data_IF_140463325029
#
_entry.id   IF_140463325029
#
_cell.length_a   1.000
_cell.length_b   1.000
_cell.length_c   1.000
_cell.angle_alpha   90.00
_cell.angle_beta   90.00
_cell.angle_gamma   90.00
#
_symmetry.space_group_name_H-M   'P 1'
#
loop_
_entity.id
_entity.type
_entity.pdbx_description
1 polymer ?
#
# COMPACT_ATOMS: atom_id res chain seq x y z
N UNK A 1 39.98 61.12 21.20
CA UNK A 1 38.97 61.80 20.89
C UNK A 1 37.82 60.89 21.17
N UNK A 2 36.68 61.73 22.11
CA UNK A 2 35.41 61.36 22.65
C UNK A 2 34.13 61.60 21.76
N UNK A 3 33.91 60.57 21.30
CA UNK A 3 32.16 60.71 20.60
C UNK A 3 31.30 60.37 21.60
N UNK A 4 30.38 61.40 21.47
CA UNK A 4 29.16 61.43 23.00
C UNK A 4 27.96 61.29 22.32
N UNK A 5 27.09 60.47 23.31
CA UNK A 5 26.39 59.37 23.12
C UNK A 5 25.25 60.41 22.57
N UNK A 6 24.50 59.30 21.91
CA UNK A 6 23.25 59.21 21.78
C UNK A 6 22.12 58.49 22.57
N UNK A 7 21.67 59.60 23.54
CA UNK A 7 20.37 59.42 24.40
C UNK A 7 19.26 59.69 23.40
N UNK A 8 18.34 59.07 22.72
CA UNK A 8 17.22 59.47 22.46
C UNK A 8 16.57 57.87 22.53
N UNK A 9 15.47 57.73 23.44
CA UNK A 9 14.25 57.07 23.06
C UNK A 9 13.63 55.72 23.44
N UNK A 10 14.26 55.33 24.41
CA UNK A 10 13.06 54.05 24.76
C UNK A 10 12.75 53.74 26.17
N UNK A 11 11.48 54.37 26.68
CA UNK A 11 10.77 54.59 27.82
C UNK A 11 10.70 53.80 28.56
N UNK A 12 10.20 52.69 27.82
CA UNK A 12 9.74 51.18 28.05
C UNK A 12 10.12 49.96 27.28
N UNK A 13 11.24 49.01 27.60
CA UNK A 13 10.75 47.52 27.05
C UNK A 13 9.64 46.68 27.35
N UNK A 14 8.83 46.95 27.01
CA UNK A 14 8.05 45.60 27.46
C UNK A 14 8.32 44.18 26.18
N UNK A 15 9.07 43.16 26.90
CA UNK A 15 9.52 41.74 26.14
C UNK A 15 7.67 40.97 26.67
N UNK A 16 7.17 41.27 25.59
CA UNK A 16 6.30 39.92 25.33
C UNK A 16 6.61 38.79 25.27
N UNK A 17 7.11 38.56 26.80
CA UNK A 17 7.54 36.99 26.78
C UNK A 17 5.86 36.19 25.89
N UNK A 18 5.77 35.98 24.71
CA UNK A 18 4.99 34.94 23.84
C UNK A 18 5.72 33.82 24.76
N UNK A 19 5.15 33.20 25.41
CA UNK A 19 5.48 31.79 25.77
C UNK A 19 5.73 31.20 24.61
N UNK A 20 7.11 30.22 24.85
CA UNK A 20 7.82 29.60 24.57
C UNK A 20 7.18 28.21 24.58
N UNK A 21 5.92 28.40 23.35
CA UNK A 21 5.37 26.82 23.69
C UNK A 21 6.47 26.23 22.73
N UNK A 22 7.17 25.58 23.69
CA UNK A 22 8.16 24.23 23.47
C UNK A 22 7.13 22.77 22.65
N UNK A 23 7.39 23.47 21.36
CA UNK A 23 7.11 22.59 20.48
C UNK A 23 8.02 21.12 19.45
N UNK A 24 8.81 20.95 20.92
CA UNK A 24 9.84 19.80 20.98
C UNK A 24 8.96 18.81 21.21
N UNK A 25 8.82 17.38 20.59
CA UNK A 25 8.09 16.51 20.75
C UNK A 25 8.49 15.92 21.96
N UNK A 26 8.15 15.70 23.21
CA UNK A 26 8.51 15.29 23.98
C UNK A 26 9.36 14.07 24.00
N UNK A 27 10.64 13.92 25.28
CA UNK A 27 11.64 13.06 24.44
C UNK A 27 11.27 12.29 24.49
N UNK A 28 11.18 11.69 23.10
CA UNK A 28 10.39 9.51 22.75
C UNK A 28 11.71 9.13 23.85
N UNK A 29 11.32 7.81 23.67
CA UNK A 29 11.87 6.60 24.72
C UNK A 29 13.09 6.70 23.25
N UNK A 30 14.66 6.39 23.92
CA UNK A 30 15.42 6.12 23.19
C UNK A 30 15.23 4.50 22.27
N UNK A 31 15.27 4.67 20.68
CA UNK A 31 15.34 3.77 20.43
C UNK A 31 15.98 2.73 20.73
N UNK A 32 15.28 1.24 20.59
CA UNK A 32 15.79 0.37 20.58
C UNK A 32 17.18 -0.02 20.33
N UNK A 33 18.41 -0.59 21.11
CA UNK A 33 19.61 -0.27 20.41
C UNK A 33 19.55 -1.53 19.21
N UNK A 34 20.07 -0.82 18.27
CA UNK A 34 20.22 -2.04 16.79
C UNK A 34 20.98 -2.99 17.43
N UNK A 35 20.55 -4.41 17.54
CA UNK A 35 21.34 -5.42 18.02
C UNK A 35 21.09 -6.27 16.29
N UNK A 36 22.50 -6.33 15.71
CA UNK A 36 22.66 -7.12 14.43
C UNK A 36 22.31 -8.55 14.62
N UNK A 37 21.12 -9.34 14.18
CA UNK A 37 20.89 -10.59 14.02
C UNK A 37 21.83 -11.73 13.64
N UNK A 38 22.57 -12.32 13.92
CA UNK A 38 23.59 -12.93 13.26
C UNK A 38 23.35 -13.97 12.26
N UNK A 39 23.65 -13.37 11.14
CA UNK A 39 23.48 -13.95 9.96
C UNK A 39 24.87 -14.66 9.35
N UNK A 40 24.76 -15.80 8.95
CA UNK A 40 26.11 -16.51 8.49
C UNK A 40 26.34 -15.84 7.35
N UNK A 41 27.75 -15.67 7.39
CA UNK A 41 28.70 -14.41 6.25
C UNK A 41 28.22 -15.13 5.11
N UNK A 42 27.99 -16.12 4.77
CA UNK A 42 27.59 -16.14 3.64
C UNK A 42 26.22 -15.87 2.89
N UNK A 43 25.44 -16.06 3.99
CA UNK A 43 23.93 -15.23 3.34
C UNK A 43 23.93 -13.42 3.13
N UNK A 44 25.05 -12.92 3.67
CA UNK A 44 25.50 -11.40 3.23
C UNK A 44 26.24 -11.41 1.92
N UNK A 45 27.48 -12.27 2.04
CA UNK A 45 28.08 -12.14 0.80
C UNK A 45 27.36 -12.48 -0.11
N UNK A 46 26.43 -14.01 -0.12
CA UNK A 46 25.84 -14.25 -1.45
C UNK A 46 24.17 -13.68 -1.66
N UNK A 47 24.30 -12.41 -1.38
CA UNK A 47 22.62 -12.18 -1.28
C UNK A 47 22.08 -11.91 -2.90
N UNK A 48 21.11 -12.50 -3.27
CA UNK A 48 20.88 -12.30 -4.30
C UNK A 48 20.54 -10.76 -4.91
N UNK A 49 20.69 -10.58 -6.02
CA UNK A 49 20.65 -9.80 -6.60
C UNK A 49 18.84 -9.24 -6.66
N UNK A 50 18.74 -8.03 -6.90
CA UNK A 50 17.44 -7.56 -7.21
C UNK A 50 16.58 -8.11 -8.19
N UNK A 51 17.33 -8.11 -9.23
CA UNK A 51 16.76 -9.00 -10.63
C UNK A 51 16.69 -10.81 -9.99
N UNK A 52 17.21 -11.15 -9.26
CA UNK A 52 17.59 -12.44 -9.24
C UNK A 52 16.59 -12.59 -8.04
N UNK A 53 16.05 -12.05 -7.38
CA UNK A 53 15.04 -12.34 -6.20
C UNK A 53 13.51 -11.26 -7.66
N UNK A 54 13.73 -10.97 -8.31
CA UNK A 54 12.21 -10.49 -8.68
C UNK A 54 11.49 -11.51 -9.22
N UNK A 55 11.95 -12.52 -9.96
CA UNK A 55 10.68 -13.51 -10.34
C UNK A 55 10.22 -13.56 -9.41
N UNK A 56 10.98 -13.87 -7.58
CA UNK A 56 10.04 -15.16 -6.27
C UNK A 56 9.04 -13.73 -6.19
N UNK A 57 9.57 -12.42 -6.05
CA UNK A 57 8.69 -11.21 -5.56
C UNK A 57 7.87 -11.40 -6.08
N UNK A 58 7.43 -11.48 -7.79
CA UNK A 58 6.14 -10.86 -8.61
C UNK A 58 5.48 -11.77 -9.15
N UNK A 59 6.21 -13.25 -9.20
CA UNK A 59 5.35 -14.26 -9.46
C UNK A 59 4.86 -14.82 -8.36
N UNK A 60 3.66 -14.97 -7.73
CA UNK A 60 3.14 -15.48 -7.09
C UNK A 60 3.39 -17.45 -7.04
N UNK A 61 4.02 -17.78 -6.47
CA UNK A 61 4.43 -18.95 -5.89
C UNK A 61 3.16 -19.87 -5.72
N UNK A 62 3.10 -20.54 -6.94
CA UNK A 62 2.02 -21.94 -7.24
C UNK A 62 0.57 -21.35 -7.76
N UNK A 63 1.13 -20.14 -8.28
CA UNK A 63 -0.10 -19.84 -9.67
C UNK A 63 0.09 -20.82 -10.76
N UNK A 64 -1.02 -21.73 -10.74
CA UNK A 64 -1.44 -22.67 -11.89
C UNK A 64 -1.31 -21.87 -13.26
N UNK A 65 -0.37 -22.23 -14.06
CA UNK A 65 0.09 -22.40 -15.52
C UNK A 65 -0.78 -22.07 -16.27
N UNK A 66 -1.72 -22.48 -16.10
CA UNK A 66 -3.28 -22.47 -17.21
C UNK A 66 -4.12 -21.22 -16.89
N UNK A 67 -3.40 -20.02 -15.75
CA UNK A 67 -4.43 -19.20 -15.21
C UNK A 67 -4.04 -17.81 -16.03
N UNK A 68 -2.61 -17.98 -17.08
CA UNK A 68 -1.76 -17.42 -18.31
C UNK A 68 -2.84 -17.44 -19.03
N UNK A 69 -3.66 -18.15 -19.65
CA UNK A 69 -3.97 -18.31 -20.91
C UNK A 69 -5.80 -17.77 -20.89
N UNK A 70 -5.72 -16.38 -21.42
CA UNK A 70 -6.81 -15.51 -21.19
C UNK A 70 -8.00 -16.23 -21.31
N UNK A 71 -8.39 -17.14 -22.41
CA UNK A 71 -9.82 -17.79 -21.92
C UNK A 71 -9.51 -18.59 -20.44
N UNK A 72 -9.01 -19.26 -20.24
CA UNK A 72 -8.92 -20.03 -18.74
C UNK A 72 -9.33 -18.67 -17.57
N UNK A 73 -8.23 -17.77 -17.85
CA UNK A 73 -8.45 -16.40 -16.83
C UNK A 73 -10.04 -16.10 -16.46
N UNK A 74 -10.42 -15.45 -18.06
CA UNK A 74 -11.77 -15.17 -18.06
C UNK A 74 -12.60 -16.01 -17.65
N UNK A 75 -12.92 -17.35 -17.90
CA UNK A 75 -14.12 -18.36 -17.47
C UNK A 75 -13.31 -18.66 -15.74
N UNK A 76 -12.08 -18.92 -15.44
CA UNK A 76 -11.79 -18.81 -13.71
C UNK A 76 -12.48 -17.55 -13.02
N UNK A 77 -12.55 -16.04 -13.49
CA UNK A 77 -13.19 -15.44 -12.71
C UNK A 77 -14.52 -15.18 -13.03
N UNK A 78 -15.40 -15.54 -14.06
CA UNK A 78 -16.73 -15.96 -13.94
C UNK A 78 -16.78 -17.00 -13.00
N UNK A 79 -16.46 -18.00 -12.90
CA UNK A 79 -16.96 -19.05 -12.14
C UNK A 79 -16.42 -18.63 -10.73
N UNK A 80 -15.50 -18.08 -10.43
CA UNK A 80 -15.34 -18.01 -8.95
C UNK A 80 -16.38 -16.73 -8.39
N UNK A 81 -16.56 -15.33 -9.55
CA UNK A 81 -17.78 -14.91 -8.95
C UNK A 81 -19.17 -15.23 -9.05
N UNK A 82 -19.02 -16.53 -9.67
CA UNK A 82 -20.92 -17.38 -9.58
C UNK A 82 -20.65 -17.67 -7.95
N UNK A 83 -19.51 -18.69 -7.92
CA UNK A 83 -19.15 -19.31 -6.56
C UNK A 83 -19.25 -18.11 -5.39
N UNK A 84 -18.81 -17.50 -5.97
CA UNK A 84 -18.77 -16.15 -4.00
C UNK A 84 -20.46 -15.47 -3.97
N UNK A 85 -20.85 -15.38 -5.46
CA UNK A 85 -22.13 -14.97 -5.08
C UNK A 85 -23.59 -16.30 -4.36
N UNK A 86 -23.25 -17.41 -4.56
CA UNK A 86 -23.88 -18.57 -4.01
C UNK A 86 -23.59 -18.72 -2.94
N UNK A 87 -21.84 -18.86 -2.62
CA UNK A 87 -21.46 -18.54 -0.97
C UNK A 87 -22.39 -17.61 -0.49
N UNK A 88 -22.43 -15.80 -0.60
CA UNK A 88 -23.38 -15.05 -0.10
C UNK A 88 -24.61 -15.56 0.33
N UNK A 89 -25.26 -16.33 -0.78
CA UNK A 89 -26.31 -16.63 -0.49
C UNK A 89 -26.96 -18.24 0.32
N UNK A 90 -25.81 -18.52 0.42
CA UNK A 90 -25.93 -20.21 1.17
C UNK A 90 -26.54 -19.74 2.57
N UNK A 91 -27.60 -20.71 3.04
CA UNK A 91 -28.33 -20.70 4.71
C UNK A 91 -27.53 -21.30 5.54
N UNK A 92 -27.77 -20.94 6.60
CA UNK A 92 -27.36 -21.65 8.12
C UNK A 92 -26.38 -22.33 8.10
N UNK A 93 -24.97 -21.57 8.86
CA UNK A 93 -23.81 -22.10 9.15
C UNK A 93 -22.63 -20.80 9.14
N UNK A 94 -22.98 -19.85 8.01
CA UNK A 94 -21.93 -18.61 7.96
C UNK A 94 -22.57 -17.68 8.70
N UNK A 95 -21.79 -16.53 9.63
CA UNK A 95 -21.73 -15.31 9.77
C UNK A 95 -22.29 -14.60 8.69
N UNK A 96 -22.65 -13.14 9.39
CA UNK A 96 -23.22 -11.93 8.51
C UNK A 96 -22.31 -11.15 7.68
N UNK A 97 -21.08 -11.82 8.17
CA UNK A 97 -19.77 -11.01 7.93
C UNK A 97 -19.37 -11.51 6.61
N UNK A 98 -19.01 -12.98 6.60
CA UNK A 98 -19.02 -14.11 5.85
C UNK A 98 -19.37 -13.90 4.48
N UNK A 99 -20.66 -13.58 4.50
CA UNK A 99 -21.94 -13.21 3.66
C UNK A 99 -21.69 -12.23 2.82
N UNK A 100 -21.74 -11.01 3.51
CA UNK A 100 -21.05 -9.44 3.03
C UNK A 100 -19.65 -9.70 2.15
N UNK A 101 -18.52 -10.60 2.84
CA UNK A 101 -17.33 -10.74 2.62
C UNK A 101 -17.29 -11.18 0.74
N UNK A 102 -18.04 -12.52 0.83
CA UNK A 102 -18.62 -12.98 -0.61
C UNK A 102 -19.19 -12.65 -1.08
N UNK A 103 -20.16 -11.06 -0.93
CA UNK A 103 -21.25 -10.95 -1.92
C UNK A 103 -19.84 -9.59 -2.64
N UNK A 104 -19.10 -8.83 -1.57
CA UNK A 104 -18.02 -8.05 -2.38
C UNK A 104 -17.16 -8.47 -2.58
N UNK A 105 -16.64 -9.81 -2.70
CA UNK A 105 -15.78 -10.65 -3.67
C UNK A 105 -16.79 -10.46 -5.16
N UNK A 106 -17.58 -11.67 -5.21
CA UNK A 106 -18.35 -11.35 -6.19
C UNK A 106 -18.52 -10.24 -7.02
N UNK A 107 -18.94 -9.39 -6.35
CA UNK A 107 -18.83 -7.91 -7.50
C UNK A 107 -17.91 -7.13 -7.49
N UNK A 108 -16.44 -7.10 -6.91
CA UNK A 108 -15.40 -7.20 -7.51
C UNK A 108 -14.50 -7.52 -8.23
N UNK A 109 -14.92 -8.89 -8.41
CA UNK A 109 -14.62 -9.43 -9.76
C UNK A 109 -15.48 -9.37 -11.06
N UNK A 110 -16.92 -8.75 -10.81
CA UNK A 110 -17.60 -8.81 -11.70
C UNK A 110 -17.31 -7.06 -12.25
N UNK A 111 -16.96 -6.27 -11.20
CA UNK A 111 -16.55 -5.07 -11.69
C UNK A 111 -14.89 -5.39 -12.54
N UNK A 112 -13.85 -5.77 -12.13
CA UNK A 112 -12.56 -6.16 -13.10
C UNK A 112 -12.81 -6.61 -14.19
N UNK A 113 -13.79 -7.81 -14.45
CA UNK A 113 -14.49 -8.41 -16.13
C UNK A 113 -15.10 -7.11 -16.79
N UNK A 114 -15.57 -6.00 -15.93
CA UNK A 114 -16.50 -5.29 -17.18
C UNK A 114 -15.10 -4.18 -17.30
N UNK A 115 -14.33 -3.91 -16.47
CA UNK A 115 -13.03 -3.06 -17.56
C UNK A 115 -12.21 -3.80 -18.48
N UNK A 116 -11.95 -5.32 -18.46
CA UNK A 116 -11.17 -5.94 -19.26
C UNK A 116 -12.33 -5.84 -20.02
N UNK A 117 -13.28 -5.92 -20.25
CA UNK A 117 -14.38 -5.96 -21.90
C UNK A 117 -14.15 -4.38 -22.36
N UNK A 118 -14.07 -3.33 -21.49
CA UNK A 118 -13.53 -1.49 -22.13
C UNK A 118 -12.59 -1.61 -22.50
N UNK A 119 -11.52 -2.03 -22.15
CA UNK A 119 -10.12 -2.29 -22.68
C UNK A 119 -10.32 -2.91 -23.97
N UNK A 120 -10.18 -4.01 -24.02
CA UNK A 120 -10.56 -4.94 -24.95
C UNK A 120 -11.63 -3.71 -26.26
N UNK A 121 -12.41 -3.17 -26.01
CA UNK A 121 -13.40 -3.11 -26.92
C UNK A 121 -12.59 -1.56 -26.94
N UNK A 122 -11.77 -0.88 -26.27
CA UNK A 122 -10.93 0.48 -26.69
C UNK A 122 -9.68 0.02 -27.85
N UNK A 123 -9.28 -0.95 -27.62
CA UNK A 123 -7.92 -1.83 -27.97
C UNK A 123 -8.29 -2.57 -29.59
N UNK A 124 -9.62 -2.61 -29.40
CA UNK A 124 -9.82 -3.21 -30.87
C UNK A 124 -10.99 -1.46 -32.15
N UNK A 125 -11.44 -0.61 -31.03
CA UNK A 125 -11.01 0.59 -31.72
C UNK A 125 -9.91 1.20 -32.29
N UNK A 126 -9.03 1.08 -31.69
CA UNK A 126 -7.47 1.34 -31.92
C UNK A 126 -7.13 0.61 -32.95
N UNK A 127 -7.02 -0.89 -33.12
CA UNK A 127 -6.21 -1.52 -33.72
C UNK A 127 -7.49 -1.56 -35.32
N UNK A 128 -8.63 -0.71 -35.35
CA UNK A 128 -9.55 -0.60 -36.72
C UNK A 128 -9.45 -0.01 -37.27
N UNK A 129 -8.29 1.66 -36.80
CA UNK A 129 -8.06 2.78 -37.63
C UNK A 129 -6.84 2.58 -38.09
#
# INVERSE_FOLDING_TARGET
MRIKGLDIGVESVSRLQVEDEVHLPAEGRLAPAFLPEYRALDSILNRPSLDERLPDLLLPQGLDPDLLEPAVLSRTREAAAALFRELSRAGSGRSSEDRRAFAAAGDLLAEDMGLDEEVRAALALLLRG
#
